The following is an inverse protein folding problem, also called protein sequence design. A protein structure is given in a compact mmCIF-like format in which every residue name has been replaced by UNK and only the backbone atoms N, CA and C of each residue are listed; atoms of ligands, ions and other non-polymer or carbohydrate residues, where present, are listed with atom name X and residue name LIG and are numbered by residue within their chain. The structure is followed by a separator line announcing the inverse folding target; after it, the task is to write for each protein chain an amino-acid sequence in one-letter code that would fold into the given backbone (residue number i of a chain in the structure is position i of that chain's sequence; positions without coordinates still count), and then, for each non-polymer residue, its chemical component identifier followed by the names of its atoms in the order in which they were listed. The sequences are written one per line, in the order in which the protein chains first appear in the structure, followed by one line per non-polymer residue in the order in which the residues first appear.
data_IF_219917742437
#
_entry.id   IF_219917742437
#
_cell.length_a   1.000
_cell.length_b   1.000
_cell.length_c   1.000
_cell.angle_alpha   90.00
_cell.angle_beta   90.00
_cell.angle_gamma   90.00
#
_symmetry.space_group_name_H-M   'P 1'
#
loop_
_entity.id
_entity.type
_entity.pdbx_description
1 polymer ?
#
# COMPACT_ATOMS: atom_id res chain seq x y z
N UNK A 1 -2.13 -1.31 -11.45
CA UNK A 1 -2.85 -2.19 -10.49
C UNK A 1 -4.57 -1.22 -10.59
N UNK A 2 -4.64 0.01 -10.65
CA UNK A 2 -5.39 1.04 -10.56
C UNK A 2 -6.54 0.41 -11.51
N UNK A 3 -6.06 0.49 -12.61
CA UNK A 3 -6.93 -0.68 -13.97
C UNK A 3 -7.51 -1.73 -13.42
N UNK A 4 -7.53 -2.66 -12.53
CA UNK A 4 -7.54 -3.79 -12.31
C UNK A 4 -8.72 -3.78 -11.30
N UNK A 5 -8.22 -3.26 -10.20
CA UNK A 5 -9.58 -2.71 -9.22
C UNK A 5 -10.86 -1.60 -9.61
N UNK A 6 -10.38 -1.38 -10.42
CA UNK A 6 -11.62 -0.41 -10.67
C UNK A 6 -12.99 -1.07 -11.78
N UNK A 7 -12.54 -2.37 -11.75
CA UNK A 7 -13.13 -3.29 -12.68
C UNK A 7 -14.21 -3.79 -12.46
N UNK A 8 -15.75 -3.89 -12.38
CA UNK A 8 -16.60 -4.66 -11.30
C UNK A 8 -16.55 -6.25 -11.64
N UNK A 9 -15.81 -6.36 -12.42
CA UNK A 9 -15.61 -8.11 -12.37
C UNK A 9 -14.88 -8.60 -11.08
N UNK A 10 -14.13 -7.96 -10.48
CA UNK A 10 -12.83 -8.19 -10.04
C UNK A 10 -13.72 -8.46 -8.68
N UNK A 11 -14.40 -7.10 -8.40
CA UNK A 11 -15.27 -7.52 -6.79
C UNK A 11 -16.07 -8.90 -7.21
N UNK A 12 -17.09 -9.05 -8.03
CA UNK A 12 -17.33 -10.02 -8.51
C UNK A 12 -16.95 -11.33 -8.27
N UNK A 13 -15.72 -11.67 -8.35
CA UNK A 13 -14.91 -12.89 -8.80
C UNK A 13 -14.43 -12.60 -7.48
N UNK A 14 -13.69 -11.71 -6.51
CA UNK A 14 -13.14 -11.88 -5.48
C UNK A 14 -14.59 -12.16 -4.07
N UNK A 15 -15.69 -12.03 -4.44
CA UNK A 15 -16.95 -12.56 -3.93
C UNK A 15 -16.99 -14.15 -3.94
N UNK A 16 -16.93 -14.76 -5.09
CA UNK A 16 -17.34 -15.79 -5.94
C UNK A 16 -16.01 -16.69 -4.69
N UNK A 17 -14.95 -16.06 -4.78
CA UNK A 17 -13.45 -16.88 -4.12
C UNK A 17 -13.75 -16.93 -2.70
N UNK A 18 -14.51 -16.08 -2.15
CA UNK A 18 -14.76 -15.81 -0.43
C UNK A 18 -15.97 -17.17 -0.53
N UNK A 19 -16.91 -17.79 -0.93
CA UNK A 19 -17.71 -18.71 -1.01
C UNK A 19 -16.45 -20.29 -0.61
N UNK A 20 -15.51 -20.28 -1.78
CA UNK A 20 -14.69 -20.92 -2.08
C UNK A 20 -13.94 -21.48 -1.18
N UNK A 21 -12.96 -20.37 -0.30
CA UNK A 21 -12.34 -20.42 0.11
C UNK A 21 -12.27 -20.58 1.55
N UNK A 22 -14.07 -20.77 1.97
CA UNK A 22 -14.86 -21.01 3.04
C UNK A 22 -14.84 -22.63 2.98
N UNK A 23 -14.58 -23.27 1.96
CA UNK A 23 -14.32 -24.72 1.45
C UNK A 23 -13.05 -25.33 1.31
N UNK A 24 -11.99 -24.72 1.90
CA UNK A 24 -10.76 -25.37 2.13
C UNK A 24 -10.04 -26.30 0.87
N UNK A 25 -10.54 -25.51 -0.06
CA UNK A 25 -9.78 -26.23 -1.43
C UNK A 25 -9.23 -25.41 -2.38
N UNK A 26 -8.33 -24.17 -2.24
CA UNK A 26 -8.27 -22.84 -3.19
C UNK A 26 -6.71 -22.92 -2.73
N UNK A 27 -5.53 -23.75 -3.57
CA UNK A 27 -4.35 -23.04 -4.13
C UNK A 27 -5.07 -21.26 -4.27
N UNK A 28 -3.92 -20.62 -3.80
CA UNK A 28 -4.15 -19.36 -4.22
C UNK A 28 -3.95 -19.23 -5.15
N UNK A 29 -5.04 -18.19 -5.77
CA UNK A 29 -5.72 -18.17 -7.05
C UNK A 29 -4.88 -16.46 -7.29
N UNK A 30 -4.14 -16.67 -7.83
CA UNK A 30 -3.85 -15.30 -8.23
C UNK A 30 -4.65 -13.92 -9.04
N UNK A 31 -4.68 -12.62 -8.98
CA UNK A 31 -5.46 -12.09 -9.95
C UNK A 31 -4.61 -12.11 -11.17
N UNK A 32 -4.83 -12.18 -12.46
CA UNK A 32 -4.66 -12.01 -14.05
C UNK A 32 -3.39 -10.87 -13.91
N UNK A 33 -2.53 -11.16 -14.51
CA UNK A 33 -1.06 -10.50 -14.49
C UNK A 33 -0.33 -10.23 -13.39
N UNK A 34 -1.07 -10.89 -12.31
CA UNK A 34 0.31 -10.89 -11.21
C UNK A 34 0.69 -11.94 -11.46
N UNK A 35 2.29 -11.40 -10.91
CA UNK A 35 3.80 -12.62 -10.84
C UNK A 35 3.51 -13.46 -9.75
N UNK A 36 3.27 -14.99 -10.11
CA UNK A 36 3.65 -16.29 -8.79
C UNK A 36 5.00 -16.32 -8.30
N UNK A 37 5.57 -15.63 -8.45
CA UNK A 37 7.10 -15.31 -7.60
C UNK A 37 7.31 -14.55 -7.23
N UNK A 38 8.43 -13.83 -5.88
CA UNK A 38 8.68 -12.92 -5.21
C UNK A 38 9.55 -12.11 -6.74
N UNK A 39 9.70 -10.78 -6.28
CA UNK A 39 10.58 -9.70 -6.97
C UNK A 39 11.80 -10.18 -7.34
N UNK A 40 12.34 -9.78 -8.53
CA UNK A 40 13.84 -9.92 -8.95
C UNK A 40 14.50 -9.15 -9.64
N UNK A 41 15.65 -8.96 -9.28
CA UNK A 41 16.47 -7.99 -9.83
C UNK A 41 16.09 -7.11 -11.51
N UNK A 42 15.90 -8.39 -11.73
CA UNK A 42 15.41 -8.31 -13.61
C UNK A 42 13.94 -7.19 -13.56
N UNK A 43 13.12 -6.94 -12.53
CA UNK A 43 11.38 -6.68 -12.94
C UNK A 43 11.95 -5.68 -12.04
N UNK A 44 13.00 -4.75 -12.01
CA UNK A 44 13.62 -3.01 -11.43
C UNK A 44 12.79 -1.93 -12.78
N UNK A 45 13.08 -2.16 -14.03
CA UNK A 45 12.39 -1.32 -14.92
C UNK A 45 11.10 -1.25 -14.55
N UNK A 46 10.47 -2.40 -14.51
CA UNK A 46 8.76 -1.84 -14.44
C UNK A 46 7.91 -2.36 -13.14
N UNK A 47 9.16 -1.66 -12.18
CA UNK A 47 8.46 -2.10 -10.74
C UNK A 47 7.41 -0.55 -10.74
N UNK A 48 7.03 -0.48 -9.67
CA UNK A 48 6.05 0.90 -9.39
C UNK A 48 6.13 1.17 -7.68
N UNK A 49 7.08 0.43 -7.60
CA UNK A 49 7.53 0.05 -5.97
C UNK A 49 8.04 1.49 -5.52
N UNK A 50 9.71 1.87 -5.97
CA UNK A 50 10.49 2.64 -5.51
C UNK A 50 11.11 2.75 -6.99
N UNK A 51 11.52 4.43 -6.84
CA UNK A 51 12.81 4.70 -8.02
C UNK A 51 13.75 4.51 -7.90
N UNK A 52 14.29 4.40 -6.54
CA UNK A 52 15.81 3.49 -6.18
C UNK A 52 16.31 1.92 -6.60
N UNK A 53 16.96 2.79 -7.05
CA UNK A 53 17.56 0.70 -7.86
C UNK A 53 18.55 -0.06 -6.98
N UNK A 54 19.23 1.00 -6.34
CA UNK A 54 20.17 0.25 -5.46
C UNK A 54 18.78 -0.64 -3.90
N UNK A 55 18.37 0.32 -3.60
CA UNK A 55 17.56 -0.29 -2.70
C UNK A 55 16.63 -1.31 -3.15
N UNK A 56 15.95 -1.23 -4.43
CA UNK A 56 15.23 -2.32 -4.84
C UNK A 56 15.83 -3.39 -4.82
N UNK A 57 17.77 -3.08 -5.57
CA UNK A 57 18.38 -4.39 -5.70
C UNK A 57 18.83 -5.35 -4.33
N UNK A 58 18.73 -4.77 -3.37
CA UNK A 58 19.63 -5.03 -2.21
C UNK A 58 18.13 -5.80 -1.28
N UNK A 59 16.72 -5.26 -1.76
CA UNK A 59 15.62 -6.06 -1.34
C UNK A 59 15.78 -7.42 -1.59
N UNK A 60 15.71 -6.82 -3.54
CA UNK A 60 15.99 -8.47 -4.31
C UNK A 60 16.95 -9.55 -3.89
N UNK A 61 17.81 -9.02 -3.77
CA UNK A 61 19.34 -9.91 -2.98
C UNK A 61 18.50 -10.45 -1.60
N UNK A 62 18.08 -9.95 -0.53
CA UNK A 62 17.39 -10.67 0.70
C UNK A 62 16.75 -11.62 0.09
N UNK A 63 15.58 -11.74 -1.28
CA UNK A 63 14.54 -12.82 -1.39
C UNK A 63 15.20 -13.89 -2.20
N UNK A 64 16.04 -13.52 -2.98
CA UNK A 64 16.88 -14.59 -3.32
C UNK A 64 17.94 -15.32 -2.13
N UNK A 65 18.77 -15.11 -1.07
CA UNK A 65 19.21 -15.50 -0.38
C UNK A 65 17.87 -16.18 0.91
N UNK A 66 17.10 -15.80 1.23
CA UNK A 66 16.05 -16.64 1.90
C UNK A 66 14.67 -16.54 1.49
N UNK A 67 14.26 -17.25 0.15
CA UNK A 67 12.99 -17.36 -0.74
C UNK A 67 12.07 -17.11 0.23
N UNK A 68 12.00 -18.15 1.48
CA UNK A 68 10.42 -18.06 2.51
C UNK A 68 10.10 -16.56 2.76
N UNK A 69 11.09 -15.31 2.26
CA UNK A 69 10.09 -14.23 3.20
C UNK A 69 9.48 -13.57 1.83
N UNK A 70 10.15 -14.06 0.63
CA UNK A 70 9.16 -13.66 -0.51
C UNK A 70 8.02 -14.40 -0.46
N UNK A 71 6.76 -13.37 -0.92
CA UNK A 71 5.39 -13.35 -1.48
C UNK A 71 5.17 -12.88 -2.85
N UNK A 72 4.54 -13.60 -3.87
CA UNK A 72 4.08 -13.39 -4.96
C UNK A 72 2.99 -12.44 -4.99
N UNK A 73 2.67 -12.06 -6.42
CA UNK A 73 1.12 -10.57 -6.78
C UNK A 73 -0.12 -11.11 -5.59
N UNK A 74 -0.92 -10.43 -5.91
CA UNK A 74 -1.67 -10.03 -4.88
C UNK A 74 -2.38 -11.86 -5.07
N UNK A 75 -3.24 -12.29 -4.44
CA UNK A 75 -4.76 -13.02 -4.67
C UNK A 75 -5.94 -12.58 -4.45
N UNK A 76 -6.74 -13.57 -5.09
CA UNK A 76 -8.22 -13.14 -5.23
C UNK A 76 -8.67 -12.97 -3.92
N UNK A 77 -8.11 -13.80 -2.95
CA UNK A 77 -8.62 -13.69 -1.37
C UNK A 77 -7.64 -12.41 -0.57
N UNK A 78 -6.55 -11.82 -1.05
CA UNK A 78 -6.18 -11.07 -0.28
C UNK A 78 -7.14 -9.56 -0.46
N UNK A 79 -7.03 -9.47 -2.06
CA UNK A 79 -7.90 -8.24 -2.75
C UNK A 79 -9.14 -8.18 -1.55
N UNK A 80 -9.77 -9.57 -1.54
CA UNK A 80 -11.28 -9.70 -0.65
C UNK A 80 -11.04 -8.80 0.65
N UNK A 81 -10.08 -9.45 1.20
CA UNK A 81 -9.80 -9.00 2.43
C UNK A 81 -9.76 -7.55 2.39
N UNK A 82 -8.46 -6.97 1.62
CA UNK A 82 -8.24 -5.44 1.53
C UNK A 82 -9.41 -4.57 1.15
N UNK A 83 -10.47 -5.45 0.69
CA UNK A 83 -11.19 -4.38 0.25
C UNK A 83 -12.74 -4.67 1.28
N UNK A 84 -12.43 -5.68 2.37
CA UNK A 84 -13.16 -5.28 3.29
C UNK A 84 -12.68 -4.76 4.21
N UNK A 85 -11.37 -4.38 4.97
CA UNK A 85 -10.44 -3.26 5.01
C UNK A 85 -11.32 -2.02 5.38
N UNK A 86 -11.40 -1.53 3.60
CA UNK A 86 -11.22 -0.20 3.31
C UNK A 86 -12.80 -0.15 3.74
N UNK A 87 -13.61 -1.01 3.52
CA UNK A 87 -14.87 -0.80 3.91
C UNK A 87 -15.42 -0.54 5.60
N UNK A 88 -14.65 -1.20 6.13
CA UNK A 88 -14.26 -0.81 7.88
C UNK A 88 -13.95 0.65 7.98
N UNK A 89 -12.72 0.91 7.48
CA UNK A 89 -12.34 2.60 7.28
C UNK A 89 -12.78 3.47 7.02
N UNK A 90 -13.36 2.88 5.90
CA UNK A 90 -14.84 3.80 5.55
C UNK A 90 -16.18 4.23 6.60
N UNK A 91 -16.11 2.81 7.19
CA UNK A 91 -17.08 3.53 8.07
C UNK A 91 -16.83 4.30 9.42
N UNK A 92 -15.51 4.19 9.63
CA UNK A 92 -14.71 5.01 10.78
C UNK A 92 -14.84 6.87 10.22
N UNK A 93 -15.16 7.04 8.99
CA UNK A 93 -15.50 8.31 8.85
C UNK A 93 -16.25 9.33 9.68
N UNK A 94 -16.76 8.80 10.73
CA UNK A 94 -17.80 9.48 11.68
C UNK A 94 -16.94 10.41 12.18
N UNK A 95 -17.13 11.31 13.25
CA UNK A 95 -16.66 12.19 13.76
C UNK A 95 -16.43 11.70 15.50
N UNK A 96 -15.01 11.70 15.45
CA UNK A 96 -15.02 10.69 17.17
C UNK A 96 -14.59 9.36 17.20
N UNK A 97 -14.39 8.42 15.70
CA UNK A 97 -14.11 7.29 15.52
C UNK A 97 -12.92 6.70 16.02
N UNK A 98 -11.60 8.22 15.45
CA UNK A 98 -10.03 7.94 15.87
C UNK A 98 -10.06 8.48 17.46
N UNK A 99 -9.63 7.44 18.28
CA UNK A 99 -9.81 7.82 19.66
C UNK A 99 -7.89 8.12 19.75
N UNK A 100 -7.07 8.07 18.88
CA UNK A 100 -5.77 8.17 19.28
C UNK A 100 -5.09 9.14 17.62
N UNK A 101 -3.83 9.88 17.61
CA UNK A 101 -3.42 10.51 16.12
C UNK A 101 -3.04 9.46 15.25
N UNK A 102 -3.17 9.88 14.34
CA UNK A 102 -3.09 8.98 13.10
C UNK A 102 -2.05 10.38 12.00
N UNK A 103 -0.62 9.68 11.77
CA UNK A 103 -0.08 10.31 10.48
C UNK A 103 -0.38 9.10 9.22
N UNK A 104 -0.79 9.85 8.38
CA UNK A 104 -0.63 9.41 6.56
C UNK A 104 -0.08 9.80 5.92
N UNK A 105 1.51 9.03 5.85
CA UNK A 105 2.02 9.88 4.71
C UNK A 105 1.84 9.03 3.04
N UNK A 106 1.77 9.71 2.32
CA UNK A 106 1.27 9.56 0.76
C UNK A 106 2.48 9.84 -0.31
N UNK A 107 2.72 8.87 -0.84
CA UNK A 107 3.29 8.62 -1.84
C UNK A 107 2.63 9.77 -3.38
N UNK A 108 3.69 10.83 -3.62
CA UNK A 108 2.93 11.72 -5.03
C UNK A 108 2.96 11.54 -6.27
N UNK A 109 3.97 10.09 -6.50
CA UNK A 109 3.81 9.27 -7.87
C UNK A 109 3.50 8.25 -7.83
N UNK A 110 2.56 7.76 -6.38
CA UNK A 110 2.41 6.29 -6.29
C UNK A 110 1.23 5.68 -7.67
N UNK A 111 1.55 4.23 -7.79
CA UNK A 111 0.85 3.68 -8.99
C UNK A 111 0.47 2.66 -8.58
N UNK A 112 0.43 2.34 -7.44
CA UNK A 112 -0.21 0.68 -6.59
C UNK A 112 -1.61 1.23 -6.15
N UNK A 113 -1.55 2.89 -5.09
CA UNK A 113 -2.59 3.04 -5.09
C UNK A 113 -3.22 4.47 -5.46
N UNK A 114 -4.09 4.85 -4.57
CA UNK A 114 -5.43 5.82 -4.81
C UNK A 114 -5.11 6.80 -3.67
N UNK A 115 -4.30 7.68 -3.82
CA UNK A 115 -3.38 8.43 -2.80
C UNK A 115 -4.34 9.65 -2.78
N UNK A 116 -5.64 10.25 -3.41
CA UNK A 116 -6.66 11.34 -3.35
C UNK A 116 -7.73 11.06 -1.96
N UNK A 117 -7.91 9.49 -2.35
CA UNK A 117 -9.06 9.11 -1.23
C UNK A 117 -8.01 9.00 0.11
N UNK A 118 -6.91 8.89 0.55
CA UNK A 118 -6.05 8.99 1.18
C UNK A 118 -5.95 10.12 2.08
N UNK A 119 -6.16 10.86 1.14
CA UNK A 119 -5.90 13.08 1.31
C UNK A 119 -7.51 13.42 2.03
N UNK A 120 -8.91 12.97 1.32
CA UNK A 120 -10.01 13.00 1.49
C UNK A 120 -10.40 12.02 2.62
N UNK A 121 -10.10 10.96 2.95
CA UNK A 121 -9.80 10.49 4.50
C UNK A 121 -9.35 11.67 5.66
N UNK A 122 -7.99 11.97 5.38
CA UNK A 122 -7.40 12.50 6.57
C UNK A 122 -7.89 13.87 6.64
N UNK A 123 -8.40 14.81 5.30
CA UNK A 123 -9.16 15.84 5.37
C UNK A 123 -10.61 15.82 6.84
N UNK A 124 -10.86 14.59 7.18
CA UNK A 124 -12.46 14.11 8.03
C UNK A 124 -12.08 13.89 9.69
N UNK A 125 -11.13 14.06 9.65
CA UNK A 125 -10.83 14.43 11.49
C UNK A 125 -9.55 15.17 11.62
N UNK A 126 -9.37 16.13 12.56
CA UNK A 126 -8.94 16.62 13.52
C UNK A 126 -7.52 15.32 13.70
N UNK A 127 -7.72 14.42 14.48
CA UNK A 127 -6.69 13.54 14.74
C UNK A 127 -6.16 13.00 13.45
N UNK A 128 -6.46 13.31 12.23
CA UNK A 128 -5.66 12.43 11.20
C UNK A 128 -4.74 13.95 10.60
N UNK A 129 -3.25 13.50 10.30
CA UNK A 129 -2.39 14.22 9.79
C UNK A 129 -1.69 13.97 8.35
N UNK A 130 -2.08 14.93 7.31
CA UNK A 130 -2.08 14.35 6.19
C UNK A 130 -0.44 14.92 5.53
N UNK A 131 0.69 14.23 5.15
CA UNK A 131 1.56 14.58 4.50
C UNK A 131 1.74 13.71 2.99
N UNK A 132 2.49 14.53 2.18
CA UNK A 132 2.76 14.28 0.91
C UNK A 132 3.51 14.30 0.63
N UNK A 133 4.32 13.23 -0.03
CA UNK A 133 6.27 13.22 -0.17
C UNK A 133 5.95 13.31 -2.43
N UNK A 134 6.26 14.22 -2.81
CA UNK A 134 5.56 14.59 -4.31
C UNK A 134 6.36 13.51 -4.92
N UNK A 135 7.31 13.65 -5.07
CA UNK A 135 8.85 12.64 -5.96
C UNK A 135 8.28 10.98 -5.79
N UNK A 136 7.82 10.58 -4.39
CA UNK A 136 8.53 9.00 -4.12
C UNK A 136 7.41 8.34 -4.50
N UNK A 137 7.42 7.12 -5.09
CA UNK A 137 6.81 5.81 -5.55
C UNK A 137 5.70 5.63 -4.24
N UNK A 138 5.42 3.80 -4.03
CA UNK A 138 4.35 3.45 -3.09
C UNK A 138 5.16 3.06 -1.81
N UNK A 139 6.34 2.61 -2.00
CA UNK A 139 6.73 2.11 -0.86
C UNK A 139 8.26 3.45 -0.92
N UNK A 140 7.70 4.06 0.41
CA UNK A 140 8.67 5.05 0.41
C UNK A 140 9.85 5.18 1.35
N UNK A 141 10.06 4.07 1.95
CA UNK A 141 11.27 3.65 2.82
C UNK A 141 12.13 2.94 2.09
N UNK A 142 11.88 2.54 0.74
CA UNK A 142 12.98 2.10 -0.02
C UNK A 142 12.69 2.89 -1.10
N UNK A 143 12.54 4.33 -1.08
CA UNK A 143 12.72 5.65 -2.16
C UNK A 143 14.33 6.02 -1.61
N UNK A 144 14.73 6.62 -2.60
CA UNK A 144 15.85 7.66 -2.54
C UNK A 144 16.02 8.33 -1.21
N UNK A 145 17.32 9.01 -0.70
CA UNK A 145 17.37 9.23 0.71
C UNK A 145 16.47 10.61 0.49
N UNK A 146 16.25 11.43 0.21
CA UNK A 146 15.60 12.81 -0.44
C UNK A 146 14.06 12.47 -0.07
N UNK A 147 13.36 11.81 -0.48
CA UNK A 147 11.91 11.22 0.09
C UNK A 147 12.29 10.54 0.99
N UNK A 148 12.84 9.81 1.57
CA UNK A 148 12.85 8.86 2.97
C UNK A 148 13.14 9.62 4.34
N UNK A 149 14.02 10.75 4.34
CA UNK A 149 14.72 11.89 5.05
C UNK A 149 13.05 12.66 5.10
N UNK A 150 12.11 13.11 4.18
CA UNK A 150 11.08 14.20 4.35
C UNK A 150 10.04 12.98 4.86
N UNK A 151 9.65 11.76 4.72
CA UNK A 151 9.12 10.81 4.99
C UNK A 151 9.59 10.59 6.96
N UNK A 152 10.78 10.59 7.50
CA UNK A 152 11.43 10.18 8.55
C UNK A 152 10.87 11.36 9.31
N UNK A 153 11.33 12.78 8.76
CA UNK A 153 11.10 13.97 9.47
C UNK A 153 9.55 14.56 9.67
N UNK A 154 8.99 13.90 8.92
CA UNK A 154 7.18 13.87 9.16
C UNK A 154 7.21 12.99 10.15
N UNK A 155 7.44 11.88 10.36
CA UNK A 155 7.10 10.91 11.34
C UNK A 155 7.71 11.52 12.68
N UNK A 156 9.05 11.77 12.92
CA UNK A 156 9.38 12.67 13.74
C UNK A 156 8.78 13.57 14.50
N UNK A 157 8.37 14.79 13.69
CA UNK A 157 7.12 15.36 14.34
C UNK A 157 6.15 15.48 14.62
N UNK A 158 5.65 14.35 14.34
CA UNK A 158 4.17 14.08 14.97
C UNK A 158 4.86 13.33 16.11
N UNK A 159 5.65 12.62 16.16
CA UNK A 159 6.18 11.89 17.62
C UNK A 159 6.27 12.90 18.52
N UNK A 160 7.12 14.00 18.46
CA UNK A 160 7.26 15.11 19.22
C UNK A 160 5.50 15.90 19.15
N UNK A 161 4.91 15.69 19.04
CA UNK A 161 3.60 16.10 19.27
C UNK A 161 3.37 17.63 18.49
N UNK A 162 4.39 17.85 17.56
CA UNK A 162 4.80 19.07 16.79
C UNK A 162 3.84 19.07 15.51
N UNK A 163 2.98 19.55 15.29
CA UNK A 163 1.45 19.86 13.83
C UNK A 163 2.72 19.35 12.51
N UNK A 164 2.95 18.35 12.17
CA UNK A 164 3.26 18.30 10.95
C UNK A 164 2.80 19.46 9.72
N UNK A 165 3.79 20.24 9.29
CA UNK A 165 3.11 21.25 8.22
C UNK A 165 1.96 20.67 7.28
N UNK A 166 0.96 21.32 7.16
CA UNK A 166 0.22 21.22 6.31
C UNK A 166 0.78 22.10 4.98
N UNK A 167 0.88 21.21 4.44
CA UNK A 167 1.33 21.23 2.64
C UNK A 167 0.42 21.59 1.92
#
# INVERSE_FOLDING_TARGET
MREIYGKAWVWRAARVVRVRAFFNFAHPLFVPGQARRPLKAEDFPDNNLTGDKRRFLRSTAILEKEPRLGLGGATYGWVAAALDALRDIESMRKPGALRIPVLVVSAGRDRVVETGAARQFAAQSERLAFVSIAEARHDLLSEGNEAREQFLAAFDSFLDGSSAPQA
#
